data_IF_460657673662
#
_entry.id   IF_460657673662
#
_cell.length_a   1.000
_cell.length_b   1.000
_cell.length_c   1.000
_cell.angle_alpha   90.00
_cell.angle_beta   90.00
_cell.angle_gamma   90.00
#
_symmetry.space_group_name_H-M   'P 1'
#
loop_
_entity.id
_entity.type
_entity.pdbx_description
1 polymer ?
#
# COMPACT_ATOMS: atom_id res chain seq x y z
N UNK A 1 36.15 -65.26 -34.97
CA UNK A 1 35.37 -65.37 -33.99
C UNK A 1 35.47 -64.68 -32.95
N UNK A 2 34.96 -63.23 -33.07
CA UNK A 2 34.56 -62.55 -32.63
C UNK A 2 32.86 -61.60 -32.01
N UNK A 3 33.03 -61.50 -30.97
CA UNK A 3 31.88 -61.14 -29.69
C UNK A 3 31.92 -59.93 -29.65
N UNK A 4 30.84 -59.23 -30.36
CA UNK A 4 30.61 -57.58 -29.88
C UNK A 4 29.88 -57.56 -28.59
N UNK A 5 30.52 -56.45 -28.18
CA UNK A 5 30.28 -55.66 -26.60
C UNK A 5 29.21 -54.82 -27.13
N UNK A 6 28.04 -55.20 -26.23
CA UNK A 6 26.72 -54.40 -26.21
C UNK A 6 26.71 -53.23 -25.12
N UNK A 7 27.15 -52.14 -25.34
CA UNK A 7 27.54 -51.31 -24.76
C UNK A 7 25.98 -50.72 -24.18
N UNK A 8 24.88 -50.82 -23.13
CA UNK A 8 23.95 -50.36 -22.69
C UNK A 8 24.14 -49.10 -22.24
N UNK A 9 23.70 -47.87 -22.37
CA UNK A 9 23.28 -46.47 -22.28
C UNK A 9 22.34 -46.33 -21.15
N UNK A 10 22.67 -46.43 -20.11
CA UNK A 10 21.44 -45.99 -19.55
C UNK A 10 21.07 -44.64 -19.27
N UNK A 11 19.91 -44.08 -19.94
CA UNK A 11 19.42 -42.47 -19.52
C UNK A 11 19.07 -42.42 -18.78
N UNK A 12 19.15 -41.96 -17.32
CA UNK A 12 18.96 -41.07 -16.08
C UNK A 12 18.38 -40.10 -16.90
N UNK A 13 17.14 -39.71 -16.99
CA UNK A 13 16.05 -38.47 -17.10
C UNK A 13 15.87 -38.29 -16.06
N UNK A 14 16.87 -37.18 -15.52
CA UNK A 14 16.35 -36.09 -14.49
C UNK A 14 15.40 -35.45 -14.34
N UNK A 15 14.48 -35.80 -13.90
CA UNK A 15 13.14 -34.97 -13.57
C UNK A 15 13.23 -34.29 -12.12
N UNK A 16 13.53 -33.04 -12.68
CA UNK A 16 13.70 -32.10 -11.83
C UNK A 16 12.42 -31.51 -11.93
N UNK A 17 11.65 -32.07 -10.57
CA UNK A 17 10.52 -31.21 -10.19
C UNK A 17 10.61 -29.76 -9.53
N UNK A 18 10.42 -29.32 -10.64
CA UNK A 18 10.24 -27.45 -10.55
C UNK A 18 9.03 -27.62 -9.08
N UNK A 19 8.96 -27.85 -7.85
CA UNK A 19 7.91 -27.36 -7.18
C UNK A 19 8.04 -26.09 -6.52
N UNK A 20 7.56 -25.27 -7.78
CA UNK A 20 7.18 -23.56 -7.47
C UNK A 20 6.42 -23.45 -5.76
N UNK A 21 7.22 -22.65 -5.12
CA UNK A 21 6.41 -22.47 -3.95
C UNK A 21 4.68 -22.04 -4.35
N UNK A 22 4.14 -23.25 -3.77
CA UNK A 22 2.20 -22.62 -3.88
C UNK A 22 2.09 -21.99 -2.89
N UNK A 23 1.78 -20.34 -3.35
CA UNK A 23 1.53 -19.66 -2.43
C UNK A 23 0.52 -19.93 -2.19
N UNK A 24 0.14 -20.76 -1.34
CA UNK A 24 -0.86 -20.84 -0.03
C UNK A 24 -1.77 -19.31 0.59
N UNK A 25 -2.89 -19.57 -0.44
CA UNK A 25 -3.61 -17.98 -0.18
C UNK A 25 -4.52 -18.47 1.08
N UNK A 26 -3.48 -18.42 1.88
CA UNK A 26 -4.29 -18.52 3.32
C UNK A 26 -5.04 -16.91 3.67
N UNK A 27 -6.34 -16.75 4.48
CA UNK A 27 -6.76 -15.83 4.77
C UNK A 27 -6.28 -14.73 5.07
N UNK A 28 -6.37 -13.41 4.23
CA UNK A 28 -5.16 -12.49 4.66
C UNK A 28 -5.92 -11.65 6.45
N UNK A 29 -4.68 -11.59 6.93
CA UNK A 29 -4.39 -11.31 8.20
C UNK A 29 -5.27 -9.78 8.31
N UNK A 30 -4.46 -9.06 7.71
CA UNK A 30 -5.18 -7.25 7.52
C UNK A 30 -6.26 -7.24 6.39
N UNK A 31 -7.19 -6.46 7.10
CA UNK A 31 -8.11 -5.91 6.35
C UNK A 31 -8.27 -4.44 6.29
N UNK A 32 -8.18 -4.12 5.09
CA UNK A 32 -8.06 -2.63 4.48
C UNK A 32 -9.35 -2.17 4.28
N UNK A 33 -9.92 -1.38 5.03
CA UNK A 33 -11.41 -0.98 5.05
C UNK A 33 -11.31 -0.49 3.05
N UNK A 34 -12.68 -0.74 2.78
CA UNK A 34 -13.02 -0.70 1.32
C UNK A 34 -13.40 1.04 1.17
N UNK A 35 -12.34 1.42 1.16
CA UNK A 35 -12.68 3.12 0.99
C UNK A 35 -13.58 2.99 -0.26
N UNK A 36 -14.85 3.81 -0.45
CA UNK A 36 -15.17 4.05 -1.85
C UNK A 36 -14.37 4.13 -3.45
N UNK A 37 -14.96 4.04 -4.23
CA UNK A 37 -14.11 4.53 -5.18
C UNK A 37 -14.18 6.33 -5.22
N UNK A 38 -13.21 6.38 -5.23
CA UNK A 38 -13.26 8.19 -4.69
C UNK A 38 -11.76 8.53 -4.65
N UNK A 39 -11.49 9.78 -4.96
CA UNK A 39 -10.34 10.44 -4.60
C UNK A 39 -10.41 11.58 -3.14
N UNK A 40 -9.35 12.18 -2.75
CA UNK A 40 -9.34 13.32 -1.87
C UNK A 40 -8.10 13.95 -2.64
N UNK A 41 -8.47 15.52 -3.22
CA UNK A 41 -7.44 16.23 -3.74
C UNK A 41 -6.78 17.24 -2.75
N UNK A 42 -5.74 17.56 -2.44
CA UNK A 42 -5.18 18.44 -1.74
C UNK A 42 -4.47 19.98 -2.97
N UNK A 43 -4.70 21.03 -2.49
CA UNK A 43 -4.56 22.50 -3.29
C UNK A 43 -3.27 22.62 -2.62
N UNK A 44 -1.73 22.38 -3.39
CA UNK A 44 -0.67 22.80 -2.39
C UNK A 44 0.20 23.67 -3.04
N UNK A 45 -0.81 24.79 -4.15
CA UNK A 45 0.47 25.78 -5.06
C UNK A 45 1.13 25.07 -5.68
N UNK A 46 2.45 26.39 -6.34
CA UNK A 46 3.28 25.70 -6.96
C UNK A 46 4.71 25.32 -6.34
N UNK A 47 5.48 24.63 -6.68
CA UNK A 47 6.75 23.90 -6.41
C UNK A 47 6.50 22.26 -5.50
N UNK A 48 7.69 21.90 -5.17
CA UNK A 48 7.54 20.45 -4.63
C UNK A 48 6.62 20.47 -3.61
N UNK A 49 5.81 19.60 -3.02
CA UNK A 49 5.10 20.00 -2.19
C UNK A 49 4.99 18.43 -1.43
N UNK A 50 4.57 17.96 -0.33
CA UNK A 50 4.06 17.01 0.59
C UNK A 50 3.10 17.09 1.31
N UNK A 51 2.20 16.24 1.08
CA UNK A 51 0.72 16.03 1.93
C UNK A 51 0.49 15.23 2.72
N UNK A 52 -0.39 15.11 3.30
CA UNK A 52 -0.55 13.81 4.44
C UNK A 52 -2.37 13.34 3.96
N UNK A 53 -2.23 12.29 4.11
CA UNK A 53 -3.82 11.64 3.96
C UNK A 53 -4.08 10.83 4.81
N UNK A 54 -5.29 10.57 5.07
CA UNK A 54 -5.94 9.71 5.42
C UNK A 54 -6.24 8.80 4.35
N UNK A 55 -5.81 7.30 4.41
CA UNK A 55 -5.71 6.60 3.25
C UNK A 55 -6.09 5.28 3.59
N UNK A 56 -6.64 5.00 4.50
CA UNK A 56 -7.36 3.56 4.76
C UNK A 56 -7.96 3.25 6.77
N UNK A 57 -8.97 2.69 7.00
CA UNK A 57 -9.19 1.95 7.98
C UNK A 57 -8.32 0.41 7.93
N UNK A 58 -7.53 0.29 8.81
CA UNK A 58 -6.56 -0.85 8.94
C UNK A 58 -6.95 -1.42 9.89
N UNK A 59 -7.66 -3.19 10.24
CA UNK A 59 -7.87 -3.98 11.23
C UNK A 59 -7.58 -5.16 10.72
N UNK A 60 -7.11 -6.17 12.35
CA UNK A 60 -7.09 -7.92 11.48
C UNK A 60 -8.15 -8.27 11.68
N UNK A 61 -8.38 -9.02 11.21
CA UNK A 61 -9.53 -10.67 10.58
C UNK A 61 -9.21 -11.05 12.05
N UNK A 62 -8.20 -11.90 12.06
CA UNK A 62 -8.26 -12.50 13.19
C UNK A 62 -6.91 -12.15 14.49
N UNK A 63 -6.71 -12.78 15.50
CA UNK A 63 -5.55 -12.09 16.71
C UNK A 63 -4.16 -12.21 16.17
N UNK A 64 -3.02 -11.48 16.11
CA UNK A 64 -2.09 -10.85 15.28
C UNK A 64 -1.67 -9.89 15.61
N UNK A 65 -0.28 -9.62 14.64
CA UNK A 65 0.55 -8.50 14.38
C UNK A 65 0.39 -8.78 13.08
N UNK A 66 -0.21 -7.67 12.26
CA UNK A 66 0.67 -6.96 10.85
C UNK A 66 1.62 -5.73 11.10
N UNK A 67 2.46 -6.02 10.45
CA UNK A 67 3.78 -4.96 10.45
C UNK A 67 3.82 -4.78 8.89
N UNK A 68 3.23 -3.07 8.47
CA UNK A 68 3.54 -2.62 7.25
C UNK A 68 4.71 -2.30 6.78
N UNK A 69 4.86 -2.67 5.94
CA UNK A 69 6.48 -2.74 5.24
C UNK A 69 7.36 -2.27 4.13
N UNK A 70 5.77 -1.89 3.18
CA UNK A 70 6.14 -0.92 2.15
C UNK A 70 4.67 -0.74 1.80
N UNK A 71 4.76 0.97 1.45
CA UNK A 71 3.30 1.39 0.97
C UNK A 71 3.75 2.19 -0.26
N UNK A 72 3.02 1.83 -1.34
CA UNK A 72 3.34 2.59 -2.75
C UNK A 72 2.02 3.11 -3.49
N UNK A 73 1.95 4.16 -4.31
CA UNK A 73 0.80 4.57 -5.04
C UNK A 73 0.61 3.33 -5.98
N UNK A 74 -0.80 3.19 -6.43
CA UNK A 74 -0.79 2.77 -8.02
C UNK A 74 -1.21 3.48 -8.60
N UNK A 75 -1.05 3.21 -10.23
CA UNK A 75 -1.16 4.23 -11.10
C UNK A 75 -0.50 5.66 -10.84
N UNK A 76 0.88 5.57 -10.37
CA UNK A 76 1.13 7.19 -10.26
C UNK A 76 1.12 7.87 -11.14
N UNK A 77 0.97 9.51 -11.16
CA UNK A 77 1.18 10.07 -12.27
C UNK A 77 1.76 11.41 -11.52
N UNK A 78 2.34 12.05 -12.22
CA UNK A 78 3.11 13.55 -12.25
C UNK A 78 4.48 13.13 -11.10
N UNK A 79 5.11 11.81 -11.11
CA UNK A 79 6.27 11.22 -10.46
C UNK A 79 5.82 11.23 -8.73
N UNK A 80 4.50 10.89 -8.44
CA UNK A 80 4.22 11.22 -7.36
C UNK A 80 4.53 9.76 -6.31
N UNK A 81 4.97 9.84 -5.41
CA UNK A 81 5.73 9.41 -4.32
C UNK A 81 5.37 9.28 -2.92
N UNK A 82 4.90 7.54 -2.17
CA UNK A 82 4.99 7.37 -0.93
C UNK A 82 6.19 7.64 -0.09
N UNK A 83 6.17 8.41 0.26
CA UNK A 83 7.61 8.83 1.03
C UNK A 83 7.57 8.50 2.56
N UNK A 84 6.95 8.38 3.37
CA UNK A 84 6.05 7.94 4.89
C UNK A 84 4.96 7.37 4.89
N UNK A 85 5.03 7.07 5.96
CA UNK A 85 3.68 6.46 6.80
C UNK A 85 3.25 5.84 7.45
N UNK A 86 2.13 5.95 8.20
CA UNK A 86 2.24 5.77 10.06
C UNK A 86 0.70 4.77 9.79
N UNK A 87 0.68 4.32 10.90
CA UNK A 87 -0.61 3.62 11.77
C UNK A 87 -1.28 4.30 12.96
N UNK A 88 -2.03 5.10 13.11
CA UNK A 88 -2.77 5.38 14.55
C UNK A 88 -3.83 4.58 14.92
N UNK A 89 -4.10 4.75 16.03
CA UNK A 89 -5.64 4.64 16.20
C UNK A 89 -6.09 5.62 16.08
N UNK A 90 -7.76 5.51 16.06
CA UNK A 90 -8.65 6.40 15.06
C UNK A 90 -9.25 6.72 16.43
N UNK A 91 -9.72 8.28 16.35
CA UNK A 91 -10.13 9.22 16.94
C UNK A 91 -11.21 10.04 16.18
N UNK A 92 -12.54 10.59 16.68
CA UNK A 92 -13.35 11.74 15.90
C UNK A 92 -12.81 12.75 15.91
N UNK A 93 -12.74 13.42 14.32
CA UNK A 93 -12.44 14.49 13.73
C UNK A 93 -10.67 14.44 13.57
N UNK A 94 -10.32 13.28 12.93
CA UNK A 94 -9.32 12.91 12.28
C UNK A 94 -9.25 13.27 11.04
N UNK A 95 -8.65 14.48 10.34
CA UNK A 95 -8.00 14.54 9.59
C UNK A 95 -8.16 13.86 8.14
N UNK A 96 -8.93 14.30 7.08
CA UNK A 96 -9.13 13.38 5.90
C UNK A 96 -7.56 13.64 5.62
N UNK A 97 -7.12 14.86 5.09
CA UNK A 97 -6.09 15.52 4.29
C UNK A 97 -5.31 16.48 5.31
N UNK A 98 -4.29 16.87 4.76
CA UNK A 98 -3.46 17.82 5.23
C UNK A 98 -2.14 18.38 4.29
N UNK A 99 -1.93 19.44 4.09
CA UNK A 99 -1.17 20.22 2.98
C UNK A 99 0.21 20.12 4.14
N UNK A 100 0.70 19.14 5.02
CA UNK A 100 2.01 19.15 5.85
C UNK A 100 2.53 17.84 5.88
N UNK A 101 3.74 18.05 5.97
CA UNK A 101 4.23 15.87 5.64
C UNK A 101 4.28 15.57 7.21
N UNK A 102 4.14 14.29 6.72
CA UNK A 102 3.42 13.26 8.01
C UNK A 102 4.28 13.63 9.37
N UNK A 103 5.48 14.02 9.15
CA UNK A 103 6.37 14.30 10.55
C UNK A 103 5.82 15.79 11.13
N UNK A 104 5.40 16.37 10.90
CA UNK A 104 4.82 18.03 11.02
C UNK A 104 3.46 17.88 11.53
N UNK A 105 3.09 17.26 11.58
CA UNK A 105 1.49 16.15 11.71
C UNK A 105 1.63 15.43 13.57
N UNK A 106 1.63 16.45 14.88
CA UNK A 106 2.16 15.36 15.67
C UNK A 106 0.89 14.50 16.39
N UNK A 107 -0.35 14.83 15.91
CA UNK A 107 -1.32 14.20 16.50
C UNK A 107 -1.39 12.48 15.54
N UNK A 108 -0.24 12.41 14.24
CA UNK A 108 -0.61 11.26 14.12
C UNK A 108 1.01 11.00 13.84
N UNK A 109 1.74 10.75 15.30
CA UNK A 109 2.82 9.94 15.59
C UNK A 109 2.09 8.94 15.68
N UNK A 110 2.18 7.67 15.27
CA UNK A 110 1.92 6.10 15.34
C UNK A 110 3.01 5.44 15.17
N UNK A 111 2.37 4.51 14.70
CA UNK A 111 3.65 2.55 14.49
C UNK A 111 3.18 1.98 13.10
N UNK A 112 4.15 1.61 12.63
CA UNK A 112 4.24 0.69 11.15
C UNK A 112 3.40 -0.71 11.80
N UNK A 113 2.65 -0.89 13.09
CA UNK A 113 2.09 -2.27 13.31
C UNK A 113 0.38 -2.38 13.85
N UNK A 114 -0.27 -2.96 13.05
CA UNK A 114 -1.93 -3.04 12.85
C UNK A 114 -1.71 -4.08 14.39
N UNK A 115 -2.39 -3.92 15.34
CA UNK A 115 -3.06 -4.87 16.63
C UNK A 115 -4.24 -5.06 16.51
N UNK A 116 -4.77 -4.16 16.07
CA UNK A 116 -6.53 -4.13 16.11
C UNK A 116 -7.21 -5.00 15.72
N UNK A 117 -7.74 -6.22 16.30
CA UNK A 117 -8.99 -6.67 15.50
C UNK A 117 -10.16 -6.23 15.05
N UNK A 118 -10.52 -6.46 13.70
CA UNK A 118 -12.05 -5.92 13.10
C UNK A 118 -12.87 -6.24 13.85
N UNK A 119 -13.91 -5.39 14.25
CA UNK A 119 -14.99 -5.69 15.21
C UNK A 119 -16.02 -4.82 15.87
N UNK A 120 -17.70 -4.92 15.42
CA UNK A 120 -18.63 -3.89 15.68
C UNK A 120 -18.12 -3.12 17.24
N UNK A 121 -18.01 -3.76 18.33
CA UNK A 121 -18.18 -3.22 20.10
C UNK A 121 -17.04 -2.32 20.08
N UNK A 122 -16.00 -2.47 19.98
CA UNK A 122 -15.24 -1.52 19.78
C UNK A 122 -14.40 -0.63 19.14
N UNK A 123 -15.00 1.02 19.22
CA UNK A 123 -15.13 2.08 18.56
C UNK A 123 -13.65 2.16 17.93
N UNK A 124 -12.41 1.36 18.44
CA UNK A 124 -11.42 1.39 18.23
C UNK A 124 -10.86 1.10 17.05
N UNK A 125 -10.98 1.81 15.39
CA UNK A 125 -10.42 1.38 14.32
C UNK A 125 -9.03 1.85 14.27
N UNK A 126 -8.18 1.24 13.68
CA UNK A 126 -6.36 1.90 13.17
C UNK A 126 -6.53 2.30 11.90
N UNK A 127 -5.95 3.52 11.90
CA UNK A 127 -5.82 4.33 10.24
C UNK A 127 -4.21 4.28 9.42
N UNK A 128 -4.14 3.76 8.40
CA UNK A 128 -3.17 3.97 7.97
C UNK A 128 -3.28 5.37 7.24
N UNK A 129 -2.34 6.37 7.73
CA UNK A 129 -1.63 7.71 7.19
C UNK A 129 -0.38 7.71 5.97
N UNK A 130 -0.45 8.17 5.05
CA UNK A 130 0.58 8.33 4.07
C UNK A 130 0.66 9.62 3.82
N UNK A 131 2.19 9.82 3.51
CA UNK A 131 2.56 11.11 2.84
C UNK A 131 2.93 10.52 1.80
N UNK A 132 2.19 11.83 1.07
CA UNK A 132 2.52 11.69 -0.59
C UNK A 132 3.37 13.11 -1.04
N UNK A 133 4.23 13.03 -2.02
CA UNK A 133 5.12 13.97 -2.65
C UNK A 133 5.07 14.25 -3.72
N UNK A 134 4.94 15.42 -3.91
CA UNK A 134 4.70 16.05 -5.67
C UNK A 134 6.27 16.68 -5.96
N UNK A 135 6.83 16.34 -7.34
CA UNK A 135 7.79 17.17 -7.86
C UNK A 135 7.42 18.65 -7.83
N UNK A 136 8.83 19.28 -8.35
CA UNK A 136 8.30 20.74 -7.86
C UNK A 136 7.17 21.06 -9.68
N UNK A 137 8.10 20.21 -10.98
CA UNK A 137 7.84 20.78 -12.32
C UNK A 137 6.45 20.12 -12.55
N UNK A 138 5.49 19.32 -11.68
CA UNK A 138 4.83 18.77 -12.01
C UNK A 138 3.27 19.34 -10.98
N UNK A 139 2.71 19.92 -12.25
CA UNK A 139 1.16 20.68 -11.77
C UNK A 139 0.18 19.79 -10.78
N UNK A 140 0.16 18.28 -11.29
CA UNK A 140 -0.37 17.37 -10.37
C UNK A 140 -0.24 16.48 -10.25
N UNK A 141 0.22 15.40 -9.07
CA UNK A 141 0.93 14.42 -8.94
C UNK A 141 -0.14 13.76 -7.71
N UNK A 142 -0.09 12.12 -8.11
CA UNK A 142 -1.37 11.26 -7.15
C UNK A 142 -1.08 9.99 -7.90
N UNK A 143 -2.12 9.59 -7.60
CA UNK A 143 -2.21 7.90 -8.00
C UNK A 143 -3.71 7.34 -7.68
N UNK A 144 -4.34 6.49 -7.57
CA UNK A 144 -5.74 5.81 -7.52
C UNK A 144 -5.82 4.60 -6.49
N UNK A 145 -4.91 4.66 -5.76
CA UNK A 145 -4.98 4.01 -4.47
C UNK A 145 -3.61 3.76 -4.17
N UNK A 146 -3.60 2.90 -3.35
CA UNK A 146 -2.24 2.10 -2.55
C UNK A 146 -2.39 0.56 -2.78
N UNK A 147 -1.06 0.24 -2.92
CA UNK A 147 -0.46 -1.10 -2.52
C UNK A 147 0.60 -1.03 -1.24
N UNK A 148 -0.22 -1.97 -0.78
CA UNK A 148 0.24 -1.85 0.73
C UNK A 148 0.63 -3.55 0.91
N UNK A 149 2.25 -3.90 1.35
CA UNK A 149 3.26 -4.92 1.40
C UNK A 149 2.97 -5.00 3.00
N UNK A 150 2.32 -6.11 3.43
CA UNK A 150 2.64 -6.41 4.88
C UNK A 150 3.84 -7.88 5.49
N UNK A 151 3.90 -7.69 7.14
CA UNK A 151 4.36 -8.84 7.36
C UNK A 151 3.16 -9.81 7.97
N UNK A 152 3.01 -10.86 7.78
CA UNK A 152 1.96 -11.60 8.63
C UNK A 152 2.99 -12.83 9.32
N UNK A 153 3.81 -12.41 10.90
CA UNK A 153 5.29 -13.36 10.74
C UNK A 153 5.92 -13.55 9.74
N UNK A 154 6.31 -14.04 9.43
CA UNK A 154 7.42 -14.53 8.52
C UNK A 154 6.45 -14.34 6.92
N UNK A 155 5.94 -14.37 6.87
CA UNK A 155 4.68 -14.46 5.33
C UNK A 155 4.68 -12.51 5.12
N UNK A 156 4.87 -12.60 3.42
CA UNK A 156 4.90 -11.36 3.54
C UNK A 156 3.63 -10.99 2.53
N UNK A 157 2.68 -10.47 2.32
CA UNK A 157 1.37 -10.21 1.75
C UNK A 157 1.05 -8.54 1.45
N UNK A 158 0.25 -8.75 0.62
CA UNK A 158 -0.23 -7.70 0.36
C UNK A 158 -1.69 -7.22 0.08
N UNK A 159 -2.26 -5.75 0.48
CA UNK A 159 -3.35 -5.27 0.49
C UNK A 159 -3.43 -4.52 -0.56
N UNK A 160 -4.56 -4.10 -1.04
CA UNK A 160 -4.84 -2.75 -2.26
C UNK A 160 -6.16 -2.04 -1.45
N UNK A 161 -6.08 -0.62 -1.68
CA UNK A 161 -7.27 0.54 -1.92
C UNK A 161 -7.25 1.18 -2.95
N UNK A 162 -8.74 1.39 -3.21
CA UNK A 162 -9.07 1.74 -4.37
C UNK A 162 -9.13 3.57 -4.56
N UNK A 163 -8.91 4.66 -3.33
CA UNK A 163 -9.01 5.50 -3.20
C UNK A 163 -8.00 5.90 -3.42
N UNK A 164 -8.00 6.86 -4.42
CA UNK A 164 -7.09 8.02 -4.48
C UNK A 164 -6.33 8.92 -3.93
N UNK A 165 -5.43 9.48 -3.97
CA UNK A 165 -4.40 10.38 -2.98
C UNK A 165 -3.88 11.45 -4.54
N UNK A 166 -4.14 12.84 -4.55
CA UNK A 166 -3.72 14.14 -5.50
C UNK A 166 -3.61 15.04 -4.44
N UNK A 167 -2.30 15.49 -5.23
CA UNK A 167 -1.48 17.06 -4.75
C UNK A 167 -1.52 17.71 -6.34
N UNK A 168 -2.50 18.90 -5.99
CA UNK A 168 -2.74 19.69 -7.41
C UNK A 168 -2.09 21.02 -6.99
N UNK A 169 -1.35 22.06 -8.05
CA UNK A 169 -0.68 23.17 -7.69
C UNK A 169 -2.25 24.15 -7.67
N UNK A 170 -3.34 23.79 -8.32
CA UNK A 170 -4.90 24.62 -8.61
C UNK A 170 -5.66 23.53 -9.27
N UNK A 171 -6.42 23.09 -7.53
CA UNK A 171 -7.58 22.25 -8.10
C UNK A 171 -8.86 22.68 -8.90
N UNK A 172 -8.53 23.85 -9.65
CA UNK A 172 -9.55 24.18 -10.01
C UNK A 172 -8.97 23.58 -12.18
N UNK A 173 -7.86 23.56 -12.53
CA UNK A 173 -7.22 23.32 -13.53
C UNK A 173 -7.28 22.09 -13.80
N UNK A 174 -7.42 22.12 -15.31
CA UNK A 174 -7.50 20.61 -16.18
C UNK A 174 -6.77 19.49 -15.84
N UNK A 175 -5.52 20.02 -15.78
CA UNK A 175 -4.81 19.36 -15.19
C UNK A 175 -4.71 18.43 -14.03
N UNK A 176 -5.39 18.87 -12.82
CA UNK A 176 -5.63 18.42 -11.90
C UNK A 176 -6.97 17.41 -12.35
N UNK A 177 -8.05 18.10 -12.69
CA UNK A 177 -9.48 17.26 -13.39
C UNK A 177 -8.85 15.95 -13.87
N UNK A 178 -8.30 15.65 -15.17
CA UNK A 178 -7.68 15.05 -16.01
C UNK A 178 -7.20 13.76 -15.04
N UNK A 179 -6.12 14.45 -14.00
CA UNK A 179 -5.51 13.89 -13.34
C UNK A 179 -5.87 12.54 -12.01
N UNK A 180 -7.28 13.08 -12.08
CA UNK A 180 -8.42 12.45 -11.33
C UNK A 180 -9.71 11.77 -11.54
N UNK A 181 -10.12 11.89 -13.58
CA UNK A 181 -11.19 11.54 -14.15
C UNK A 181 -10.66 10.05 -14.25
#
# INVERSE_FOLDING_TARGET
MSRPLRVAAALVALAVLLSGPASSAGPRLLDVGRGGDGHVVVGTGPGPHAATFYAADVCLRRPGVARITDVRLRNPVGDAQVTDYTVVRGWDGMPLATAKPLRKVRSLHGTRRVKGRCGRRDHAFWVLYVEVTKPAESPAAGGDGLRISYRDGERTRVARTRWGFYLCEDVRREECTDATG
#
